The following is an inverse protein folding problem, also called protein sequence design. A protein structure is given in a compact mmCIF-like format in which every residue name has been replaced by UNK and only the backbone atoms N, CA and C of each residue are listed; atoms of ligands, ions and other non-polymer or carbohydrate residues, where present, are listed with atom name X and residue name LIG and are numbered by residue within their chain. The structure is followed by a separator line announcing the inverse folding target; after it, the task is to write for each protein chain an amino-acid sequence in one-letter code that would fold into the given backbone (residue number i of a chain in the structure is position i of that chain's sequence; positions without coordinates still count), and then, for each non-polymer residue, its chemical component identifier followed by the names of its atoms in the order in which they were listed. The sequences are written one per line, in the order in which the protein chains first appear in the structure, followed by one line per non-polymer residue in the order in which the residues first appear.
data_IF_556548448016
#
_entry.id   IF_556548448016
#
_cell.length_a   1.000
_cell.length_b   1.000
_cell.length_c   1.000
_cell.angle_alpha   90.00
_cell.angle_beta   90.00
_cell.angle_gamma   90.00
#
_symmetry.space_group_name_H-M   'P 1'
#
loop_
_entity.id
_entity.type
_entity.pdbx_description
1 polymer ?
#
# COMPACT_ATOMS: atom_id res chain seq x y z
N UNK A 1 -14.98 -3.07 -12.99
CA UNK A 1 -13.74 -3.20 -11.94
C UNK A 1 -13.01 -1.70 -12.60
N UNK A 2 -12.27 -1.88 -13.55
CA UNK A 2 -11.75 -0.24 -14.27
C UNK A 2 -12.03 0.72 -14.06
N UNK A 3 -13.53 0.73 -14.26
CA UNK A 3 -14.39 1.69 -14.43
C UNK A 3 -14.57 2.35 -13.30
N UNK A 4 -14.60 2.13 -12.39
CA UNK A 4 -15.09 2.25 -10.75
C UNK A 4 -13.94 2.68 -10.10
N UNK A 5 -12.56 2.29 -10.41
CA UNK A 5 -11.50 3.14 -10.12
C UNK A 5 -11.62 5.11 -10.13
N UNK A 6 -12.69 4.92 -11.58
CA UNK A 6 -12.46 6.34 -11.56
C UNK A 6 -13.48 7.28 -11.03
N UNK A 7 -14.72 6.33 -10.88
CA UNK A 7 -15.84 7.00 -10.56
C UNK A 7 -16.15 7.17 -8.70
N UNK A 8 -15.31 6.53 -8.19
CA UNK A 8 -15.88 5.91 -7.16
C UNK A 8 -14.46 5.77 -6.06
N UNK A 9 -14.25 6.32 -5.11
CA UNK A 9 -13.28 5.72 -3.97
C UNK A 9 -13.74 4.52 -3.30
N UNK A 10 -13.04 3.91 -4.09
CA UNK A 10 -13.46 2.47 -3.21
C UNK A 10 -13.37 2.42 -1.66
N UNK A 11 -14.30 2.82 -1.28
CA UNK A 11 -14.71 2.51 0.64
C UNK A 11 -14.08 1.02 0.49
N UNK A 12 -13.53 0.85 1.67
CA UNK A 12 -13.42 -0.61 2.01
C UNK A 12 -14.29 -1.70 1.71
N UNK A 13 -15.52 -1.60 2.06
CA UNK A 13 -16.54 -3.13 0.89
C UNK A 13 -16.24 -3.04 -0.18
N UNK A 14 -15.55 -2.45 -1.83
CA UNK A 14 -15.09 -2.69 -2.63
C UNK A 14 -13.72 -3.66 -2.93
N UNK A 15 -13.23 -3.31 -1.71
CA UNK A 15 -11.79 -3.83 -1.65
C UNK A 15 -12.28 -5.54 -1.15
N UNK A 16 -13.38 -5.63 -0.71
CA UNK A 16 -13.33 -7.10 0.00
C UNK A 16 -14.17 -7.68 -1.39
N UNK A 17 -15.23 -6.69 -2.08
CA UNK A 17 -15.37 -7.54 -3.48
C UNK A 17 -14.01 -7.80 -4.72
N UNK A 18 -13.14 -7.21 -4.27
CA UNK A 18 -11.37 -7.21 -5.06
C UNK A 18 -10.61 -8.83 -4.88
N UNK A 19 -11.07 -8.67 -3.42
CA UNK A 19 -10.61 -9.93 -2.62
C UNK A 19 -11.30 -11.11 -3.34
N UNK A 20 -12.89 -10.61 -2.82
CA UNK A 20 -13.68 -12.38 -3.26
C UNK A 20 -13.46 -12.44 -4.65
N UNK A 21 -13.18 -11.37 -5.77
CA UNK A 21 -12.61 -11.98 -7.65
C UNK A 21 -11.39 -12.50 -6.73
N UNK A 22 -10.44 -12.46 -6.46
CA UNK A 22 -9.26 -12.44 -6.81
C UNK A 22 -9.34 -14.29 -5.86
N UNK A 23 -10.16 -14.34 -4.67
CA UNK A 23 -10.37 -15.78 -4.26
C UNK A 23 -10.83 -16.51 -5.14
N UNK A 24 -12.36 -16.47 -5.90
CA UNK A 24 -12.70 -17.11 -7.23
C UNK A 24 -11.77 -17.14 -8.23
N UNK A 25 -11.28 -16.63 -8.92
CA UNK A 25 -9.68 -16.57 -9.95
C UNK A 25 -8.56 -17.67 -9.04
N UNK A 26 -8.41 -17.71 -8.03
CA UNK A 26 -7.44 -18.82 -7.29
C UNK A 26 -7.80 -20.30 -7.40
N UNK A 27 -9.45 -20.09 -6.95
CA UNK A 27 -10.34 -21.11 -6.83
C UNK A 27 -10.18 -21.76 -8.28
N UNK A 28 -10.67 -20.98 -9.00
CA UNK A 28 -10.10 -21.49 -10.58
C UNK A 28 -8.78 -22.39 -10.79
N UNK A 29 -7.96 -21.62 -10.41
CA UNK A 29 -6.54 -22.36 -10.72
C UNK A 29 -5.97 -23.36 -9.52
N UNK A 30 -6.84 -23.40 -8.56
CA UNK A 30 -6.36 -24.69 -8.06
C UNK A 30 -6.75 -26.19 -8.32
N UNK A 31 -8.40 -25.70 -8.58
CA UNK A 31 -9.37 -26.68 -9.30
C UNK A 31 -8.92 -27.49 -10.62
N UNK A 32 -8.03 -26.17 -11.57
CA UNK A 32 -7.18 -26.87 -13.13
C UNK A 32 -5.93 -26.95 -12.61
N UNK A 33 -5.24 -26.86 -11.39
CA UNK A 33 -3.88 -27.67 -11.64
C UNK A 33 -3.70 -28.23 -9.97
N UNK A 34 -4.61 -28.72 -9.64
CA UNK A 34 -4.78 -30.02 -7.92
C UNK A 34 -3.53 -30.93 -8.29
N UNK A 35 -3.24 -31.54 -9.46
CA UNK A 35 -2.08 -32.15 -9.21
C UNK A 35 -0.76 -31.72 -8.90
N UNK A 36 -0.67 -30.33 -8.80
CA UNK A 36 0.45 -29.10 -8.59
C UNK A 36 0.24 -28.70 -6.88
N UNK A 37 -0.81 -28.31 -6.86
CA UNK A 37 -0.96 -28.58 -5.30
C UNK A 37 -0.83 -29.28 -4.25
N UNK A 38 -1.22 -30.65 -5.00
CA UNK A 38 -0.76 -32.05 -3.84
C UNK A 38 0.50 -32.33 -3.42
N UNK A 39 1.41 -31.62 -5.27
CA UNK A 39 2.87 -31.99 -5.00
C UNK A 39 3.54 -31.02 -4.51
N UNK A 40 3.25 -29.96 -4.12
CA UNK A 40 3.45 -28.93 -3.11
C UNK A 40 3.39 -29.32 -1.46
N UNK A 41 1.52 -29.77 -1.49
CA UNK A 41 1.38 -30.11 0.28
C UNK A 41 2.38 -31.15 0.66
N UNK A 42 2.50 -32.39 -0.13
CA UNK A 42 3.41 -33.56 -0.25
C UNK A 42 4.59 -33.12 -0.20
N UNK A 43 4.76 -32.44 -0.63
CA UNK A 43 6.87 -31.74 -0.18
C UNK A 43 7.33 -31.25 0.88
N UNK A 44 8.03 -31.96 1.33
CA UNK A 44 9.10 -31.10 2.32
C UNK A 44 9.88 -29.85 2.10
N UNK A 45 9.30 -28.50 3.39
CA UNK A 45 9.94 -27.44 2.94
C UNK A 45 10.84 -27.16 4.88
N UNK A 46 11.74 -26.33 4.14
CA UNK A 46 12.55 -25.85 5.54
C UNK A 46 12.27 -24.70 5.92
N UNK A 47 10.92 -24.02 5.17
CA UNK A 47 10.45 -22.29 5.59
C UNK A 47 9.80 -21.69 4.44
N UNK A 48 8.41 -21.91 5.02
CA UNK A 48 7.36 -21.09 4.03
C UNK A 48 7.54 -19.30 4.04
N UNK A 49 7.46 -18.91 3.23
CA UNK A 49 7.47 -17.68 2.74
C UNK A 49 6.01 -17.01 2.50
N UNK A 50 4.93 -16.83 2.85
CA UNK A 50 3.53 -16.17 2.56
C UNK A 50 3.41 -15.12 2.51
N UNK A 51 2.78 -14.35 0.92
CA UNK A 51 2.11 -12.72 0.96
C UNK A 51 0.89 -13.00 1.96
N UNK A 52 1.13 -12.11 2.25
CA UNK A 52 -0.72 -11.90 2.89
C UNK A 52 -1.61 -11.64 2.11
N UNK A 53 -1.02 -11.01 1.02
CA UNK A 53 -2.09 -9.68 -0.37
C UNK A 53 -2.53 -11.20 -1.40
N UNK A 54 -4.13 -11.13 -1.12
CA UNK A 54 -4.99 -11.47 -2.22
C UNK A 54 -4.39 -13.41 -2.26
N UNK A 55 -3.72 -13.59 -1.08
CA UNK A 55 -3.24 -15.04 -0.62
C UNK A 55 -3.72 -15.46 0.29
N UNK A 56 -5.09 -16.11 0.19
CA UNK A 56 -5.43 -16.62 1.01
C UNK A 56 -5.33 -18.49 1.10
N UNK A 57 -5.26 -18.61 -0.34
CA UNK A 57 -4.95 -19.99 -0.86
C UNK A 57 -3.31 -20.36 -0.17
N UNK A 58 -2.78 -19.55 -0.84
CA UNK A 58 -1.56 -19.57 0.09
C UNK A 58 -1.17 -20.01 1.32
N UNK A 59 -2.21 -19.06 2.04
CA UNK A 59 -2.38 -18.94 3.89
C UNK A 59 -2.60 -20.57 3.94
N UNK A 60 -4.28 -20.91 3.66
CA UNK A 60 -4.38 -22.24 3.54
C UNK A 60 -3.41 -23.50 3.33
N UNK A 61 -2.47 -23.39 2.21
CA UNK A 61 -1.35 -23.96 2.47
C UNK A 61 -0.10 -24.33 3.12
N UNK A 62 -0.34 -23.29 3.92
CA UNK A 62 0.23 -22.56 4.81
C UNK A 62 0.30 -23.71 6.24
N UNK A 63 -1.13 -23.59 6.33
CA UNK A 63 -2.08 -23.91 7.67
C UNK A 63 -1.86 -25.53 7.66
N UNK A 64 -1.74 -26.30 6.35
CA UNK A 64 -1.71 -27.58 6.10
C UNK A 64 -0.38 -28.11 6.14
N UNK A 65 0.74 -27.11 5.65
CA UNK A 65 2.08 -27.38 5.68
C UNK A 65 2.64 -27.66 7.28
N UNK A 66 2.32 -26.67 7.95
CA UNK A 66 2.34 -26.19 9.05
C UNK A 66 1.47 -27.48 10.18
N UNK A 67 0.58 -27.88 9.75
CA UNK A 67 0.03 -28.77 10.61
C UNK A 67 0.39 -30.45 10.52
N UNK A 68 1.14 -30.47 9.04
CA UNK A 68 1.40 -31.82 8.64
C UNK A 68 2.90 -32.12 9.23
N UNK A 69 3.37 -31.39 8.93
CA UNK A 69 5.18 -31.48 9.19
C UNK A 69 5.66 -30.23 10.31
N UNK A 70 4.96 -29.53 10.70
CA UNK A 70 5.40 -28.14 11.37
C UNK A 70 6.21 -27.23 10.65
N UNK A 71 6.32 -27.59 9.68
CA UNK A 71 7.08 -26.42 8.85
C UNK A 71 7.22 -24.91 9.05
N UNK A 72 7.97 -24.13 9.76
CA UNK A 72 8.42 -22.96 9.87
C UNK A 72 7.47 -21.76 9.12
N UNK A 73 6.97 -20.85 9.37
CA UNK A 73 6.27 -19.60 7.99
C UNK A 73 6.91 -18.23 8.46
N UNK A 74 6.79 -17.36 7.57
CA UNK A 74 6.76 -15.95 7.80
C UNK A 74 5.53 -15.88 6.95
N UNK A 75 4.91 -14.70 7.26
CA UNK A 75 3.91 -13.74 6.72
C UNK A 75 4.84 -12.76 6.33
N UNK A 76 4.68 -11.95 4.71
CA UNK A 76 5.37 -11.12 4.38
C UNK A 76 4.29 -9.77 3.43
N UNK A 77 4.27 -8.59 4.01
CA UNK A 77 3.23 -8.05 3.58
C UNK A 77 3.72 -7.03 2.46
N UNK A 78 3.60 -7.13 1.52
CA UNK A 78 3.76 -6.38 0.10
C UNK A 78 3.17 -4.91 0.26
N UNK A 79 1.85 -4.43 0.94
CA UNK A 79 1.26 -3.65 0.89
C UNK A 79 0.69 -3.31 2.29
N UNK A 80 0.44 -1.97 2.68
CA UNK A 80 -0.37 -1.29 3.92
C UNK A 80 -1.88 -1.93 3.95
N UNK A 81 -1.97 -2.11 2.99
CA UNK A 81 -3.66 -2.74 2.37
C UNK A 81 -4.24 -3.95 2.88
N UNK A 82 -3.06 -4.39 2.81
CA UNK A 82 -3.62 -6.08 4.41
C UNK A 82 -4.12 -6.23 5.33
N UNK A 83 -5.33 -7.11 5.17
CA UNK A 83 -6.19 -6.57 6.90
C UNK A 83 -5.37 -6.86 8.51
N UNK A 84 -4.71 -7.66 8.03
CA UNK A 84 -3.98 -8.31 9.41
C UNK A 84 -3.30 -7.49 9.59
N UNK A 85 -2.50 -7.29 8.73
CA UNK A 85 -1.06 -6.29 9.56
C UNK A 85 -1.05 -5.19 9.83
N UNK A 86 -2.17 -4.56 9.17
CA UNK A 86 -2.97 -2.95 9.26
C UNK A 86 -3.27 -3.26 10.79
N UNK A 87 -3.98 -3.95 10.61
CA UNK A 87 -4.98 -4.50 11.80
C UNK A 87 -4.04 -4.30 13.46
N UNK A 88 -2.39 -5.11 12.93
CA UNK A 88 -1.41 -5.20 13.55
C UNK A 88 -0.67 -4.10 14.01
N UNK A 89 -0.43 -3.11 13.16
CA UNK A 89 -0.08 -1.80 13.21
C UNK A 89 -1.16 -0.86 13.96
N UNK A 90 -2.14 -0.58 13.45
CA UNK A 90 -3.17 -0.20 14.66
C UNK A 90 -3.44 -0.05 15.93
N UNK A 91 -3.28 -1.92 16.72
CA UNK A 91 -2.81 -2.14 17.79
C UNK A 91 -1.89 -1.19 18.10
N UNK A 92 -1.06 -1.72 18.09
CA UNK A 92 0.57 -0.99 17.58
C UNK A 92 0.85 -0.02 18.43
N UNK A 93 0.00 0.74 17.67
CA UNK A 93 0.12 2.44 17.56
C UNK A 93 -0.15 3.52 16.83
N UNK A 94 -0.65 2.86 15.53
CA UNK A 94 -1.00 3.94 14.10
C UNK A 94 -2.69 4.10 14.71
N UNK A 95 -2.69 5.02 14.96
CA UNK A 95 -4.26 5.17 15.65
C UNK A 95 -4.79 5.69 14.33
N UNK A 96 -6.28 5.90 14.29
CA UNK A 96 -6.69 7.04 13.24
C UNK A 96 -6.79 8.15 13.76
N UNK A 97 -6.91 8.60 14.87
CA UNK A 97 -6.96 9.68 15.80
C UNK A 97 -5.07 10.39 16.16
N UNK A 98 -4.19 9.93 14.94
CA UNK A 98 -3.25 10.37 15.06
C UNK A 98 -2.52 10.48 13.25
N UNK A 99 -3.32 9.89 12.68
CA UNK A 99 -2.79 9.79 11.00
C UNK A 99 -3.99 9.13 10.17
N UNK A 100 -3.92 9.88 9.31
CA UNK A 100 -4.85 9.09 8.31
C UNK A 100 -4.53 7.45 7.88
N UNK A 101 -5.54 6.65 7.98
CA UNK A 101 -5.55 5.21 7.63
C UNK A 101 -6.10 5.20 6.10
N UNK A 102 -5.72 3.77 5.63
CA UNK A 102 -5.79 3.42 4.28
C UNK A 102 -7.04 3.54 3.65
N UNK A 103 -8.23 3.52 4.39
CA UNK A 103 -9.73 3.70 3.80
C UNK A 103 -10.14 5.23 4.15
N UNK A 104 -8.80 6.05 4.08
CA UNK A 104 -9.65 7.03 4.43
C UNK A 104 -9.68 8.20 3.18
N UNK A 105 -11.23 8.57 2.77
CA UNK A 105 -11.35 9.40 1.55
C UNK A 105 -10.40 10.13 0.50
N UNK A 106 -9.93 9.67 -0.74
CA UNK A 106 -8.78 10.44 -1.23
C UNK A 106 -8.63 12.23 -0.83
N UNK A 107 -7.50 12.68 -0.87
CA UNK A 107 -7.65 14.25 -0.59
C UNK A 107 -8.16 14.98 -1.91
N UNK A 108 -8.88 15.73 -1.99
CA UNK A 108 -9.79 16.76 -2.48
C UNK A 108 -8.66 17.98 -3.26
N UNK A 109 -7.44 17.64 -2.88
CA UNK A 109 -6.79 19.17 -3.52
C UNK A 109 -5.59 18.86 -2.38
N UNK A 110 -4.77 20.53 -2.80
CA UNK A 110 -3.61 20.87 -2.67
C UNK A 110 -4.32 21.93 -1.39
N UNK A 111 -3.39 20.65 0.40
CA UNK A 111 -3.33 21.58 1.26
C UNK A 111 -4.40 20.78 2.06
N UNK A 112 -5.03 19.91 1.54
CA UNK A 112 -5.84 18.56 2.74
C UNK A 112 -5.62 17.48 3.23
N UNK A 113 -4.98 18.43 4.32
CA UNK A 113 -3.81 17.65 4.94
C UNK A 113 -4.12 17.40 6.50
N UNK A 114 -4.25 16.11 6.81
CA UNK A 114 -4.74 15.44 8.21
C UNK A 114 -4.42 16.30 9.30
N UNK A 115 -4.90 16.98 9.64
CA UNK A 115 -4.52 17.57 11.53
C UNK A 115 -5.30 16.65 12.41
N UNK A 116 -4.35 16.22 13.63
CA UNK A 116 -4.48 15.73 14.83
C UNK A 116 -5.11 16.39 15.78
N UNK A 117 -5.03 17.48 15.45
CA UNK A 117 -5.23 19.00 16.50
C UNK A 117 -7.10 19.12 16.20
N UNK A 118 -7.16 19.21 15.16
CA UNK A 118 -8.70 19.37 14.64
C UNK A 118 -9.59 18.05 15.28
N UNK A 119 -10.40 17.92 15.83
CA UNK A 119 -11.72 17.31 16.39
C UNK A 119 -11.88 16.84 15.08
N UNK A 120 -12.56 17.58 14.08
CA UNK A 120 -13.39 17.18 13.19
C UNK A 120 -12.77 15.91 12.53
N UNK A 121 -10.97 16.27 11.89
CA UNK A 121 -10.61 15.14 11.34
C UNK A 121 -9.97 14.20 11.78
N UNK A 122 -9.95 13.76 13.24
CA UNK A 122 -10.18 12.42 14.28
C UNK A 122 -11.31 12.42 13.96
N UNK A 123 -12.64 12.77 14.14
CA UNK A 123 -14.14 12.01 14.22
C UNK A 123 -14.04 11.04 13.02
N UNK A 124 -14.15 12.29 11.65
CA UNK A 124 -14.01 11.88 10.33
C UNK A 124 -13.17 9.95 10.39
N UNK A 125 -12.33 10.32 10.93
CA UNK A 125 -11.20 9.36 10.30
C UNK A 125 -11.03 7.93 11.39
N UNK A 126 -11.73 8.03 12.16
CA UNK A 126 -12.45 7.24 13.30
C UNK A 126 -13.36 6.86 12.79
N UNK A 127 -14.59 7.29 11.88
CA UNK A 127 -16.08 6.61 11.04
C UNK A 127 -15.07 5.84 10.25
N UNK A 128 -14.58 6.21 9.36
CA UNK A 128 -13.66 5.61 8.19
C UNK A 128 -12.88 4.51 8.61
N UNK A 129 -11.76 4.41 9.85
CA UNK A 129 -11.80 3.02 10.01
C UNK A 129 -12.29 2.11 10.71
N UNK A 130 -13.77 2.46 11.56
CA UNK A 130 -14.66 1.71 11.57
C UNK A 130 -15.42 1.31 10.24
N UNK A 131 -15.97 1.95 9.10
CA UNK A 131 -16.33 1.72 8.21
C UNK A 131 -15.38 0.84 7.55
N UNK A 132 -14.23 0.44 7.72
CA UNK A 132 -12.65 0.11 7.17
C UNK A 132 -13.05 -1.45 7.44
N UNK A 133 -13.27 -1.36 8.80
CA UNK A 133 -12.97 -2.75 9.70
C UNK A 133 -14.51 -3.13 9.62
N UNK A 134 -15.92 -2.61 9.53
CA UNK A 134 -17.03 -3.26 9.12
C UNK A 134 -16.74 -4.26 7.36
N UNK A 135 -16.41 -3.08 7.01
CA UNK A 135 -16.44 -4.17 5.49
C UNK A 135 -15.91 -5.65 5.54
N UNK A 136 -14.48 -5.26 6.37
CA UNK A 136 -13.77 -6.45 5.97
C UNK A 136 -14.63 -7.38 6.76
N UNK A 137 -15.04 -7.50 8.09
CA UNK A 137 -16.16 -8.53 8.43
C UNK A 137 -17.32 -8.98 7.47
N UNK A 138 -17.79 -7.89 6.62
CA UNK A 138 -18.43 -8.69 6.13
C UNK A 138 -18.49 -9.09 4.91
N UNK A 139 -17.06 -8.99 4.26
CA UNK A 139 -16.59 -9.61 3.43
C UNK A 139 -15.68 -11.21 3.57
N UNK A 140 -15.78 -11.37 4.87
CA UNK A 140 -15.00 -12.60 5.38
C UNK A 140 -15.57 -13.39 4.79
N UNK A 141 -16.43 -13.85 4.46
CA UNK A 141 -17.18 -15.23 4.05
C UNK A 141 -16.49 -15.41 2.32
N UNK A 142 -16.18 -14.70 1.19
CA UNK A 142 -15.30 -14.83 0.05
C UNK A 142 -14.04 -15.07 0.44
N UNK A 143 -13.68 -15.13 1.56
CA UNK A 143 -12.09 -15.53 1.81
C UNK A 143 -12.19 -16.88 2.37
N UNK A 144 -13.43 -17.61 2.98
CA UNK A 144 -13.70 -18.77 3.48
C UNK A 144 -13.53 -19.80 2.42
N UNK A 145 -13.94 -19.54 0.90
CA UNK A 145 -14.09 -20.67 0.12
C UNK A 145 -13.45 -21.35 -0.30
N UNK A 146 -12.00 -20.93 -0.49
CA UNK A 146 -10.78 -20.88 -1.31
C UNK A 146 -10.12 -22.21 -0.03
N UNK A 147 -9.93 -21.94 1.33
CA UNK A 147 -9.83 -22.98 2.08
C UNK A 147 -10.41 -24.39 1.99
N UNK A 148 -11.58 -24.00 1.97
CA UNK A 148 -12.45 -25.25 2.29
C UNK A 148 -12.45 -25.95 1.03
N UNK A 149 -11.94 -25.36 -0.52
CA UNK A 149 -11.73 -26.52 -1.13
C UNK A 149 -10.28 -27.01 -1.50
N UNK A 150 -9.06 -26.76 -0.33
CA UNK A 150 -8.48 -27.40 0.27
C UNK A 150 -8.47 -28.00 1.50
N UNK A 151 -9.78 -28.72 1.91
CA UNK A 151 -10.14 -29.42 3.16
C UNK A 151 -9.28 -28.32 4.17
N UNK A 152 -9.59 -26.61 4.04
CA UNK A 152 -9.18 -26.51 5.78
C UNK A 152 -10.66 -26.02 6.02
N UNK A 153 -10.95 -26.64 7.48
CA UNK A 153 -11.66 -26.29 8.52
C UNK A 153 -11.04 -24.95 9.15
N UNK A 154 -12.13 -24.40 9.64
CA UNK A 154 -12.07 -23.23 10.62
C UNK A 154 -10.83 -22.52 10.48
N UNK A 155 -10.70 -21.83 9.06
CA UNK A 155 -9.42 -20.85 8.54
C UNK A 155 -9.57 -20.10 9.43
N UNK A 156 -8.61 -19.35 9.95
CA UNK A 156 -8.15 -18.21 10.34
C UNK A 156 -7.07 -17.31 9.94
N UNK A 157 -6.80 -15.87 8.93
CA UNK A 157 -5.61 -15.41 8.75
C UNK A 157 -4.48 -14.83 10.18
N UNK A 158 -5.85 -14.43 11.00
CA UNK A 158 -5.07 -13.78 12.26
C UNK A 158 -4.59 -14.85 12.65
N UNK A 159 -4.60 -16.38 13.00
CA UNK A 159 -4.40 -17.52 13.47
C UNK A 159 -2.85 -17.76 12.94
N UNK A 160 -2.76 -17.52 10.98
CA UNK A 160 -1.54 -17.45 10.48
C UNK A 160 -0.32 -16.60 11.06
N UNK A 161 -1.22 -15.63 11.02
CA UNK A 161 -0.30 -13.90 11.43
C UNK A 161 0.79 -14.50 12.93
N UNK A 162 -0.66 -15.30 13.63
CA UNK A 162 0.19 -15.01 15.13
C UNK A 162 1.23 -16.04 15.57
N UNK A 163 1.12 -17.25 14.71
CA UNK A 163 1.93 -18.43 14.69
C UNK A 163 3.04 -18.08 13.89
N UNK A 164 2.97 -17.24 12.91
CA UNK A 164 4.39 -17.01 12.31
C UNK A 164 5.24 -16.64 12.90
N UNK A 165 6.34 -17.40 12.07
CA UNK A 165 8.03 -17.16 13.40
C UNK A 165 8.57 -16.03 12.74
N UNK A 166 7.89 -14.72 12.40
CA UNK A 166 8.02 -13.44 11.80
C UNK A 166 7.02 -13.24 10.84
N UNK A 167 6.90 -11.88 11.13
CA UNK A 167 5.93 -10.80 10.20
C UNK A 167 7.00 -9.60 9.92
N UNK A 168 7.32 -10.00 8.01
CA UNK A 168 8.03 -9.10 7.75
C UNK A 168 7.38 -8.48 6.53
N UNK A 169 7.33 -7.07 6.30
CA UNK A 169 7.08 -6.29 5.52
C UNK A 169 7.98 -5.04 4.67
N UNK A 170 7.34 -5.05 3.66
CA UNK A 170 8.19 -4.17 2.34
C UNK A 170 7.63 -2.59 2.57
N UNK A 171 7.15 -2.62 3.95
CA UNK A 171 6.99 -0.90 4.62
C UNK A 171 7.83 -0.08 5.37
N UNK A 172 7.84 0.74 4.92
CA UNK A 172 8.61 2.41 5.87
C UNK A 172 8.48 2.03 7.28
N UNK A 173 9.31 1.70 8.21
CA UNK A 173 9.94 2.13 9.40
C UNK A 173 10.40 2.95 10.11
N UNK A 174 10.62 3.76 9.35
CA UNK A 174 11.21 5.53 9.61
C UNK A 174 10.02 6.78 9.02
N UNK A 175 9.15 6.79 7.62
CA UNK A 175 8.50 7.00 7.32
C UNK A 175 7.26 7.05 8.22
N UNK A 176 7.06 8.44 8.97
CA UNK A 176 5.38 8.37 9.77
C UNK A 176 5.64 8.08 11.18
N UNK A 177 4.74 8.08 12.06
CA UNK A 177 4.98 8.00 13.74
C UNK A 177 5.36 6.73 14.31
N UNK A 178 6.61 6.90 15.31
CA UNK A 178 6.60 5.91 15.56
C UNK A 178 6.10 5.02 16.83
N UNK A 179 5.64 3.72 16.32
CA UNK A 179 5.08 3.23 17.27
C UNK A 179 5.64 1.91 18.03
N UNK A 180 5.48 1.90 18.93
CA UNK A 180 5.67 -0.32 19.43
C UNK A 180 6.29 -0.71 18.42
N UNK A 181 7.05 -2.02 18.26
CA UNK A 181 6.91 -2.51 17.39
C UNK A 181 7.51 -3.88 18.36
N UNK A 182 6.65 -5.32 17.97
CA UNK A 182 7.04 -6.48 18.20
C UNK A 182 8.14 -7.16 17.63
N UNK A 183 9.13 -7.91 18.16
CA UNK A 183 10.21 -8.32 17.78
C UNK A 183 10.07 -9.05 16.58
N UNK A 184 9.00 -9.90 16.26
CA UNK A 184 8.39 -10.66 15.22
C UNK A 184 7.97 -9.77 14.18
N UNK A 185 7.89 -8.10 14.60
CA UNK A 185 7.37 -7.93 12.98
C UNK A 185 8.46 -6.76 12.82
N UNK A 186 9.01 -6.74 11.56
CA UNK A 186 10.29 -6.78 10.70
C UNK A 186 9.66 -5.85 9.70
N UNK A 187 9.81 -4.12 9.82
CA UNK A 187 9.64 -3.49 8.33
C UNK A 187 11.32 -3.86 7.44
N UNK A 188 11.22 -4.26 6.28
CA UNK A 188 12.24 -4.81 5.51
C UNK A 188 12.23 -3.61 4.32
N UNK A 189 11.29 -2.95 4.40
CA UNK A 189 10.96 -2.05 2.90
C UNK A 189 11.85 -1.01 2.76
N UNK A 190 12.72 -0.26 3.91
CA UNK A 190 13.96 1.03 3.76
C UNK A 190 15.17 0.31 2.79
N UNK A 191 14.74 0.07 1.73
CA UNK A 191 15.98 0.30 0.72
C UNK A 191 15.82 0.52 -0.44
N UNK A 192 16.73 1.00 -1.82
CA UNK A 192 16.61 1.63 -2.42
C UNK A 192 17.68 0.59 -3.37
N UNK A 193 17.14 0.64 -4.69
CA UNK A 193 17.39 -0.09 -5.75
C UNK A 193 18.75 0.51 -6.43
N UNK A 194 19.78 -0.10 -7.10
CA UNK A 194 20.20 0.47 -7.80
C UNK A 194 20.14 1.36 -9.19
N UNK A 195 20.77 2.43 -9.37
CA UNK A 195 19.82 3.31 -10.22
C UNK A 195 20.11 2.51 -11.76
N UNK A 196 19.31 2.39 -12.55
CA UNK A 196 19.42 1.94 -13.60
C UNK A 196 19.61 3.46 -14.89
N UNK A 197 20.59 3.10 -15.68
CA UNK A 197 20.82 3.88 -16.97
C UNK A 197 19.77 3.87 -17.99
N UNK A 198 18.99 5.20 -18.48
CA UNK A 198 18.54 5.56 -19.28
C UNK A 198 19.34 5.11 -20.70
N UNK A 199 18.86 4.50 -21.76
CA UNK A 199 19.31 3.81 -23.01
C UNK A 199 18.41 4.88 -24.25
N UNK A 200 19.09 4.76 -25.45
CA UNK A 200 18.55 4.73 -27.10
C UNK A 200 17.56 6.06 -26.92
N UNK A 201 16.48 6.13 -27.52
CA UNK A 201 16.03 7.17 -28.03
C UNK A 201 15.13 7.85 -26.37
N UNK A 202 14.81 7.09 -25.89
CA UNK A 202 14.31 7.58 -24.50
C UNK A 202 15.54 8.31 -23.78
N UNK A 203 16.94 7.77 -23.81
CA UNK A 203 18.18 8.78 -22.98
C UNK A 203 17.86 9.86 -23.99
N UNK A 204 18.23 10.16 -25.15
CA UNK A 204 18.24 11.08 -26.35
C UNK A 204 17.03 12.16 -25.88
N UNK A 205 15.72 11.51 -25.51
CA UNK A 205 14.66 12.35 -25.27
C UNK A 205 14.86 13.38 -23.76
N UNK A 206 15.61 12.75 -22.95
CA UNK A 206 15.27 13.20 -21.37
C UNK A 206 16.27 14.12 -21.95
N UNK A 207 18.07 13.83 -22.36
CA UNK A 207 19.13 14.27 -21.84
C UNK A 207 19.29 15.85 -23.50
N UNK A 208 17.90 16.13 -23.67
CA UNK A 208 18.08 17.28 -24.56
C UNK A 208 18.00 18.61 -24.21
N UNK A 209 19.22 19.24 -24.36
CA UNK A 209 19.83 20.28 -24.00
C UNK A 209 18.76 21.28 -23.82
N UNK A 210 17.78 21.49 -24.60
CA UNK A 210 17.15 22.69 -25.22
C UNK A 210 15.69 22.69 -23.87
N UNK A 211 15.29 21.21 -23.40
CA UNK A 211 15.03 21.08 -22.32
C UNK A 211 15.14 21.50 -20.73
N UNK A 212 14.46 22.33 -19.84
CA UNK A 212 14.54 22.82 -18.37
C UNK A 212 14.75 21.82 -17.61
N UNK A 213 14.59 20.58 -17.74
CA UNK A 213 14.09 19.03 -17.33
C UNK A 213 13.03 18.10 -17.90
N UNK A 214 12.85 17.22 -16.77
CA UNK A 214 12.23 15.94 -17.59
C UNK A 214 10.92 16.07 -16.43
N UNK A 215 9.55 16.41 -16.47
CA UNK A 215 8.25 15.57 -16.10
C UNK A 215 7.84 14.19 -16.46
N UNK A 216 7.89 13.32 -15.27
CA UNK A 216 7.44 11.93 -15.27
C UNK A 216 5.84 11.54 -14.81
N UNK A 217 5.10 11.25 -15.25
CA UNK A 217 3.34 11.04 -15.63
C UNK A 217 3.52 9.42 -15.23
N UNK A 218 2.87 8.91 -14.19
CA UNK A 218 2.27 7.41 -14.08
C UNK A 218 1.68 7.11 -13.03
N UNK A 219 0.73 5.97 -13.38
CA UNK A 219 -0.29 5.80 -12.58
C UNK A 219 -0.79 4.44 -12.63
N UNK A 220 0.10 3.54 -12.25
CA UNK A 220 0.42 2.21 -11.69
C UNK A 220 -0.14 1.39 -12.62
N UNK A 221 -0.02 -0.17 -12.83
CA UNK A 221 -0.10 -0.94 -13.61
C UNK A 221 -1.72 -1.37 -13.84
N UNK A 222 -2.92 -1.21 -12.54
CA UNK A 222 -3.95 -1.47 -12.70
C UNK A 222 -4.95 -0.08 -13.35
N UNK A 223 -4.30 1.10 -13.62
CA UNK A 223 -5.29 2.24 -13.96
C UNK A 223 -5.29 2.39 -15.97
N UNK A 224 -6.86 2.06 -16.31
CA UNK A 224 -6.95 2.15 -16.99
C UNK A 224 -7.47 3.45 -18.05
N UNK A 225 -6.57 4.15 -18.87
CA UNK A 225 -7.03 5.52 -18.95
C UNK A 225 -8.49 5.92 -20.03
N UNK A 226 -8.39 4.52 -20.75
CA UNK A 226 -9.54 4.44 -21.49
C UNK A 226 -11.34 4.43 -20.85
N UNK A 227 -10.97 4.13 -19.39
CA UNK A 227 -12.00 4.87 -18.06
C UNK A 227 -11.79 6.13 -17.36
N UNK A 228 -10.70 7.04 -17.93
CA UNK A 228 -10.55 8.16 -17.39
C UNK A 228 -11.83 8.39 -17.60
N UNK A 229 -12.92 9.48 -16.84
CA UNK A 229 -13.45 10.88 -17.18
C UNK A 229 -13.27 11.77 -18.07
N UNK A 230 -13.96 12.32 -18.82
CA UNK A 230 -13.68 13.08 -20.03
C UNK A 230 -12.87 14.64 -19.76
N UNK A 231 -13.77 15.29 -18.65
CA UNK A 231 -12.95 16.19 -18.59
C UNK A 231 -11.55 16.00 -17.44
N UNK A 232 -11.23 15.06 -16.58
CA UNK A 232 -10.14 14.63 -16.07
C UNK A 232 -8.84 14.11 -16.77
N UNK A 233 -9.58 13.57 -18.07
CA UNK A 233 -8.54 13.21 -19.52
C UNK A 233 -8.38 14.89 -20.04
N UNK A 234 -8.59 15.17 -20.13
CA UNK A 234 -8.61 16.83 -20.90
C UNK A 234 -7.83 17.79 -19.58
N UNK A 235 -8.58 17.94 -18.19
CA UNK A 235 -6.92 18.16 -17.50
C UNK A 235 -6.07 18.03 -17.64
N UNK A 236 -5.40 16.59 -17.28
CA UNK A 236 -4.28 16.61 -17.42
C UNK A 236 -3.33 16.36 -18.84
N UNK A 237 -4.01 16.36 -20.23
CA UNK A 237 -3.48 16.44 -20.99
C UNK A 237 -3.45 18.06 -21.70
N UNK A 238 -4.06 18.49 -21.43
CA UNK A 238 -4.43 20.61 -21.37
C UNK A 238 -3.23 21.35 -20.39
N UNK A 239 -2.95 20.20 -19.17
CA UNK A 239 -1.99 20.66 -18.51
C UNK A 239 -0.87 20.39 -19.17
N UNK A 240 -0.35 19.25 -19.38
CA UNK A 240 0.89 18.86 -20.38
C UNK A 240 1.09 19.73 -21.14
N UNK A 241 0.27 20.02 -21.84
CA UNK A 241 0.33 20.82 -23.50
C UNK A 241 1.33 22.58 -22.56
N UNK A 242 0.82 22.87 -21.59
CA UNK A 242 1.75 24.19 -21.37
C UNK A 242 3.06 23.90 -21.13
N UNK A 243 3.50 22.54 -20.79
CA UNK A 243 4.61 22.62 -20.37
C UNK A 243 6.16 22.24 -21.35
N UNK A 244 5.52 23.01 -22.58
CA UNK A 244 6.68 23.05 -23.81
C UNK A 244 7.94 22.98 -23.45
N UNK A 245 8.31 23.78 -22.67
CA UNK A 245 9.62 24.27 -22.50
C UNK A 245 10.53 22.77 -21.66
N UNK A 246 9.25 21.24 -21.13
CA UNK A 246 9.77 20.70 -20.30
C UNK A 246 9.63 19.59 -21.18
N UNK A 247 10.50 18.29 -20.98
CA UNK A 247 10.50 17.10 -21.22
C UNK A 247 9.05 15.81 -20.70
N UNK A 248 8.20 15.88 -21.42
CA UNK A 248 7.14 14.96 -20.56
C UNK A 248 6.89 13.97 -21.17
N UNK A 249 7.38 12.44 -19.84
CA UNK A 249 7.44 10.84 -19.99
C UNK A 249 5.78 10.69 -19.16
N UNK A 250 4.81 10.21 -20.17
CA UNK A 250 3.53 9.60 -19.86
C UNK A 250 3.53 7.91 -20.10
N UNK A 251 3.62 7.47 -18.81
CA UNK A 251 3.84 6.20 -19.05
C UNK A 251 2.08 5.94 -18.31
N UNK A 252 1.50 5.42 -19.46
CA UNK A 252 -0.16 4.93 -19.41
C UNK A 252 -0.37 3.61 -20.22
N UNK A 253 -1.50 3.02 -19.47
CA UNK A 253 -2.06 1.61 -19.77
C UNK A 253 -3.31 2.42 -20.84
N UNK A 254 -3.43 1.33 -22.24
CA UNK A 254 -4.36 1.71 -23.34
C UNK A 254 -4.62 3.01 -23.57
N UNK A 255 -5.11 3.28 -25.09
CA UNK A 255 -6.39 4.43 -25.32
C UNK A 255 -6.81 3.64 -26.75
N UNK A 256 -7.27 2.54 -26.62
CA UNK A 256 -8.19 1.63 -27.75
C UNK A 256 -8.98 2.64 -28.13
N UNK A 257 -9.46 3.28 -27.33
CA UNK A 257 -11.02 3.83 -27.40
C UNK A 257 -10.95 5.31 -27.02
N UNK A 258 -10.21 5.89 -27.18
CA UNK A 258 -9.69 7.24 -27.42
C UNK A 258 -8.44 8.03 -28.26
N UNK A 259 -8.76 8.89 -28.63
CA UNK A 259 -7.81 9.82 -29.69
C UNK A 259 -6.97 10.67 -28.82
N UNK A 260 -5.49 10.93 -28.67
CA UNK A 260 -4.83 11.44 -28.31
C UNK A 260 -4.31 12.58 -28.93
N UNK A 261 -4.50 13.49 -28.02
CA UNK A 261 -4.34 15.07 -28.73
C UNK A 261 -2.85 14.80 -28.75
N UNK A 262 -2.91 15.56 -30.24
CA UNK A 262 -1.06 15.62 -30.81
C UNK A 262 -0.84 16.91 -29.91
N UNK A 263 0.57 16.58 -29.38
CA UNK A 263 1.82 17.21 -28.62
C UNK A 263 2.88 17.46 -29.36
N UNK A 264 3.30 18.31 -28.92
CA UNK A 264 5.00 18.89 -30.13
C UNK A 264 5.09 18.01 -29.47
N UNK A 265 6.45 17.79 -30.45
CA UNK A 265 7.89 16.24 -29.94
C UNK A 265 8.27 16.93 -28.32
N UNK A 266 7.99 17.34 -27.78
CA UNK A 266 8.17 17.71 -25.99
C UNK A 266 8.02 16.08 -24.96
N UNK A 267 6.51 16.06 -26.19
CA UNK A 267 5.77 14.62 -24.99
C UNK A 267 6.07 13.06 -25.90
N UNK A 268 6.40 12.15 -24.67
CA UNK A 268 6.68 10.65 -25.18
C UNK A 268 5.42 9.99 -24.09
N UNK A 269 4.41 9.72 -25.10
CA UNK A 269 3.42 8.43 -24.56
C UNK A 269 3.90 7.17 -24.41
N UNK A 270 4.37 6.16 -23.41
CA UNK A 270 4.69 4.43 -23.52
C UNK A 270 3.22 4.03 -22.66
N UNK A 271 3.37 2.67 -23.53
CA UNK A 271 2.51 1.78 -22.58
C UNK A 271 3.15 1.30 -21.42
N UNK A 272 4.76 1.32 -21.37
CA UNK A 272 6.00 1.03 -20.17
C UNK A 272 6.68 1.94 -20.21
N UNK A 273 7.53 2.52 -19.38
CA UNK A 273 8.38 2.92 -18.87
C UNK A 273 9.31 2.53 -18.23
N UNK A 274 11.15 3.06 -18.10
CA UNK A 274 11.97 2.56 -17.32
C UNK A 274 11.49 3.21 -16.08
N UNK A 275 10.31 3.31 -15.04
CA UNK A 275 10.30 4.13 -14.37
C UNK A 275 11.17 4.78 -13.12
N UNK A 276 12.02 3.41 -12.91
CA UNK A 276 13.21 3.51 -11.76
C UNK A 276 14.56 4.19 -12.51
N UNK A 277 14.59 3.72 -13.39
CA UNK A 277 15.78 4.94 -14.99
C UNK A 277 15.38 6.32 -15.24
N UNK A 278 14.28 6.33 -15.38
CA UNK A 278 13.82 7.86 -15.72
C UNK A 278 13.92 8.95 -14.02
N UNK A 279 13.32 8.14 -12.59
CA UNK A 279 13.28 8.62 -12.05
C UNK A 279 14.70 9.48 -11.97
N UNK A 280 15.43 8.48 -11.57
CA UNK A 280 17.00 8.34 -10.75
C UNK A 280 17.77 9.34 -12.19
N UNK A 281 17.12 9.67 -13.14
CA UNK A 281 18.11 10.68 -14.21
C UNK A 281 17.98 12.15 -13.68
N UNK A 282 19.71 12.09 -13.31
CA UNK A 282 19.30 14.08 -13.23
C UNK A 282 18.45 15.09 -13.33
N UNK A 283 18.26 14.88 -14.65
CA UNK A 283 17.21 16.04 -15.27
C UNK A 283 15.64 15.50 -14.85
N UNK A 284 15.44 14.76 -14.20
CA UNK A 284 13.88 14.22 -13.50
C UNK A 284 13.65 15.19 -12.81
N UNK A 285 12.69 16.20 -12.66
CA UNK A 285 12.35 17.61 -11.69
C UNK A 285 10.94 16.72 -10.89
N UNK A 286 10.37 16.05 -11.36
CA UNK A 286 8.69 15.71 -10.89
C UNK A 286 8.31 14.52 -11.29
N UNK A 287 7.18 13.80 -10.59
CA UNK A 287 6.91 12.94 -10.93
C UNK A 287 4.99 12.93 -10.31
N UNK A 288 4.45 13.03 -11.46
CA UNK A 288 2.84 12.73 -11.22
C UNK A 288 2.64 11.41 -11.09
N UNK A 289 1.97 10.86 -10.09
CA UNK A 289 1.85 9.26 -9.46
C UNK A 289 0.27 9.18 -9.04
N UNK A 290 -0.21 8.06 -8.97
CA UNK A 290 -1.24 7.63 -8.51
C UNK A 290 -0.38 7.97 -6.58
N UNK A 291 0.81 7.57 -6.74
CA UNK A 291 0.89 7.73 -5.06
C UNK A 291 1.26 6.04 -4.70
N UNK A 292 1.19 5.15 -5.20
CA UNK A 292 1.22 3.83 -4.89
C UNK A 292 2.73 3.60 -4.64
N UNK A 293 2.60 2.58 -3.04
CA UNK A 293 3.40 2.17 -2.24
C UNK A 293 5.27 2.17 -3.04
N UNK A 294 5.09 1.50 -3.81
CA UNK A 294 6.31 0.75 -4.88
C UNK A 294 6.94 2.07 -5.67
N UNK A 295 5.58 3.02 -6.23
CA UNK A 295 6.30 3.57 -6.96
C UNK A 295 6.59 5.15 -6.22
N UNK A 296 5.98 5.67 -4.92
CA UNK A 296 6.55 6.39 -3.87
C UNK A 296 8.22 6.37 -3.51
N UNK A 297 8.20 4.67 -3.18
CA UNK A 297 9.48 4.65 -2.40
C UNK A 297 10.90 4.54 -3.99
N UNK A 298 10.45 4.24 -5.20
CA UNK A 298 11.36 4.59 -6.26
C UNK A 298 11.15 5.84 -6.39
N UNK A 299 10.52 7.13 -5.89
CA UNK A 299 10.22 8.35 -6.32
C UNK A 299 11.24 8.98 -5.13
N UNK A 300 11.02 8.81 -3.58
CA UNK A 300 11.96 8.81 -2.44
C UNK A 300 13.54 8.31 -2.79
N UNK A 301 13.78 7.16 -3.62
CA UNK A 301 15.03 6.34 -3.35
C UNK A 301 15.83 7.45 -4.37
N UNK A 302 14.94 7.53 -5.66
CA UNK A 302 15.33 9.08 -6.60
C UNK A 302 15.71 10.48 -6.08
N UNK A 303 14.94 10.53 -4.96
CA UNK A 303 14.98 12.51 -4.06
C UNK A 303 14.05 13.18 -5.43
N UNK A 304 13.29 12.95 -5.97
CA UNK A 304 12.65 13.30 -6.97
C UNK A 304 11.13 13.71 -6.53
N UNK A 305 10.84 14.91 -6.40
CA UNK A 305 9.88 15.92 -5.83
C UNK A 305 8.21 15.14 -6.46
N UNK A 306 7.33 15.06 -5.47
CA UNK A 306 5.76 14.25 -5.84
C UNK A 306 4.91 15.21 -6.14
N UNK A 307 4.12 14.99 -6.78
CA UNK A 307 2.64 15.06 -7.32
C UNK A 307 2.15 14.39 -7.37
N UNK A 308 0.55 13.85 -6.15
CA UNK A 308 -0.32 12.56 -6.84
C UNK A 308 -1.56 13.37 -7.04
N UNK A 309 -1.82 12.05 -7.62
CA UNK A 309 -3.25 12.12 -7.75
C UNK A 309 -4.03 10.75 -7.57
N UNK A 310 -4.12 10.51 -6.41
CA UNK A 310 -4.94 9.11 -5.53
C UNK A 310 -5.58 8.52 -6.82
N UNK A 311 -6.18 7.28 -6.97
CA UNK A 311 -7.33 6.50 -7.78
C UNK A 311 -7.14 5.74 -6.67
N UNK A 312 -6.94 4.78 -5.76
CA UNK A 312 -7.73 3.69 -4.69
C UNK A 312 -6.70 3.32 -3.27
N UNK A 313 -7.09 2.83 -2.38
CA UNK A 313 -6.40 2.28 -1.25
C UNK A 313 -5.32 3.06 -0.82
N UNK A 314 -4.04 2.82 -0.15
CA UNK A 314 -3.31 3.69 0.65
C UNK A 314 -2.94 4.39 -0.34
N UNK A 315 -3.35 4.84 -1.41
CA UNK A 315 -3.00 6.09 -1.96
C UNK A 315 -3.17 7.50 -1.75
N UNK A 316 -4.23 7.60 -0.96
CA UNK A 316 -4.66 8.58 -0.16
C UNK A 316 -4.07 8.97 0.99
N UNK A 317 -3.31 8.37 1.58
CA UNK A 317 -2.65 7.86 3.17
C UNK A 317 -0.62 8.36 2.55
N UNK A 318 -0.56 7.92 1.58
CA UNK A 318 0.14 8.52 0.90
C UNK A 318 0.87 9.83 0.39
N UNK A 319 -0.41 10.48 -0.01
CA UNK A 319 0.04 11.85 -0.77
C UNK A 319 -0.77 12.48 0.78
N UNK A 320 -1.36 11.99 1.78
CA UNK A 320 -1.48 12.68 2.40
C UNK A 320 -0.53 13.11 3.36
N UNK A 321 0.35 12.10 3.62
CA UNK A 321 1.49 11.87 4.68
C UNK A 321 2.49 12.95 4.05
N UNK A 322 2.81 12.40 2.35
CA UNK A 322 3.73 13.34 1.48
C UNK A 322 3.70 14.97 2.21
N UNK A 323 2.14 15.68 1.74
CA UNK A 323 1.92 16.85 1.56
C UNK A 323 2.36 17.59 3.25
N UNK A 324 1.87 16.26 4.41
CA UNK A 324 2.41 17.16 5.73
C UNK A 324 3.97 17.20 6.08
N UNK A 325 4.81 16.30 5.06
CA UNK A 325 6.03 16.26 4.69
C UNK A 325 6.86 16.95 4.19
N UNK A 326 5.82 18.25 3.58
CA UNK A 326 6.10 18.70 2.40
C UNK A 326 7.05 18.65 1.47
N UNK A 327 7.36 16.85 0.89
CA UNK A 327 7.75 16.45 -0.23
C UNK A 327 7.04 16.27 -1.43
N UNK A 328 5.74 16.69 -0.85
CA UNK A 328 4.14 16.65 -2.51
C UNK A 328 3.52 16.84 -2.18
N UNK A 329 2.63 17.38 -3.45
CA UNK A 329 1.12 17.96 -3.53
C UNK A 329 0.30 16.95 -4.12
N UNK A 330 -1.32 17.43 -4.05
CA UNK A 330 -2.07 16.20 -4.20
C UNK A 330 -2.93 17.06 -4.95
N UNK A 331 -3.80 16.53 -6.68
CA UNK A 331 -4.67 17.36 -6.52
C UNK A 331 -5.96 16.21 -6.99
N UNK A 332 -6.94 16.20 -7.09
CA UNK A 332 -8.37 15.99 -7.03
C UNK A 332 -8.34 14.51 -8.18
N UNK A 333 -8.49 13.27 -8.17
CA UNK A 333 -8.85 12.47 -9.32
C UNK A 333 -10.58 12.69 -9.86
N UNK A 334 -11.31 13.75 -9.10
CA UNK A 334 -12.74 13.65 -8.98
C UNK A 334 -13.13 15.05 -9.82
N UNK A 335 -11.92 16.49 -9.08
CA UNK A 335 -12.78 17.71 -9.59
C UNK A 335 -11.39 18.42 -10.26
N UNK A 336 -10.14 17.56 -10.04
CA UNK A 336 -9.28 18.38 -10.88
C UNK A 336 -9.41 19.10 -12.18
N UNK A 337 -8.69 20.16 -12.15
CA UNK A 337 -9.31 21.04 -13.72
C UNK A 337 -7.48 21.63 -14.32
N UNK A 338 -7.42 21.54 -14.99
CA UNK A 338 -6.36 21.98 -16.50
C UNK A 338 -5.28 23.30 -15.13
N UNK A 339 -6.27 23.86 -14.52
CA UNK A 339 -5.24 25.38 -13.93
C UNK A 339 -4.45 24.55 -12.74
N UNK A 340 -5.45 23.93 -12.31
CA UNK A 340 -5.18 23.75 -11.16
C UNK A 340 -3.86 22.34 -10.73
N UNK A 341 -3.61 21.52 -11.95
CA UNK A 341 -2.81 20.90 -12.37
C UNK A 341 -1.33 21.06 -12.66
N UNK A 342 -1.57 22.54 -14.01
CA UNK A 342 -0.80 23.52 -13.73
C UNK A 342 0.21 24.10 -12.75
N UNK A 343 -0.74 24.37 -12.08
CA UNK A 343 -0.29 25.83 -10.63
C UNK A 343 0.24 24.88 -9.63
N UNK A 344 0.07 22.94 -9.59
CA UNK A 344 1.01 22.45 -8.59
C UNK A 344 1.86 21.61 -9.04
N UNK A 345 2.08 21.62 -10.43
CA UNK A 345 3.26 21.31 -11.09
C UNK A 345 4.22 22.71 -11.26
N UNK A 346 3.63 23.85 -11.05
CA UNK A 346 4.55 24.91 -11.18
C UNK A 346 5.35 25.03 -9.76
N UNK A 347 4.29 24.92 -9.17
CA UNK A 347 4.85 24.86 -7.40
C UNK A 347 5.73 23.67 -7.18
N UNK A 348 5.51 22.97 -7.33
CA UNK A 348 6.82 21.68 -6.96
C UNK A 348 7.87 22.21 -8.12
N UNK A 349 8.25 22.17 -9.08
CA UNK A 349 9.37 22.00 -9.98
C UNK A 349 9.92 23.61 -9.29
N UNK A 350 9.30 24.80 -9.65
CA UNK A 350 9.86 26.19 -9.29
C UNK A 350 10.42 26.10 -7.29
N UNK A 351 9.86 25.47 -6.98
CA UNK A 351 10.19 25.87 -5.24
C UNK A 351 11.15 24.43 -4.85
N UNK A 352 12.00 25.00 -4.17
CA UNK A 352 13.33 24.00 -3.78
C UNK A 352 12.97 23.43 -2.27
N UNK A 353 12.07 23.66 -1.85
CA UNK A 353 11.52 23.00 -0.26
C UNK A 353 11.53 21.83 -0.60
N UNK A 354 11.24 21.26 -2.11
CA UNK A 354 10.42 20.06 -2.17
C UNK A 354 11.61 19.20 -1.92
N UNK A 355 12.42 19.54 -3.50
CA UNK A 355 13.76 18.28 -3.18
C UNK A 355 14.41 18.52 -2.10
N UNK A 356 14.88 19.49 -1.55
CA UNK A 356 15.29 19.65 0.15
C UNK A 356 14.98 18.66 0.30
N UNK A 357 13.58 18.73 1.11
CA UNK A 357 12.79 17.82 2.18
C UNK A 357 13.14 16.69 1.65
N UNK A 358 12.23 15.84 0.33
CA UNK A 358 12.67 14.80 0.14
C UNK A 358 14.25 14.05 0.20
N UNK A 359 15.15 14.52 -0.06
CA UNK A 359 16.60 14.31 -0.16
C UNK A 359 16.81 14.50 1.51
N UNK A 360 16.47 15.20 2.58
CA UNK A 360 16.87 15.08 3.78
C UNK A 360 15.48 13.35 4.65
N UNK A 361 14.62 13.38 3.68
CA UNK A 361 13.70 12.05 4.04
C UNK A 361 14.72 10.63 3.59
N UNK A 362 15.20 10.69 2.51
CA UNK A 362 15.98 9.78 1.78
C UNK A 362 17.05 9.51 2.80
N UNK A 363 18.04 10.32 3.47
CA UNK A 363 18.79 10.01 4.41
C UNK A 363 18.37 9.63 5.39
N UNK A 364 17.35 10.12 5.89
CA UNK A 364 16.67 9.17 7.50
C UNK A 364 16.23 7.74 7.13
N UNK A 365 15.21 7.94 5.79
CA UNK A 365 15.13 6.16 5.12
C UNK A 365 16.00 5.48 5.16
N UNK A 366 17.40 5.77 4.91
CA UNK A 366 18.29 4.65 5.00
C UNK A 366 19.08 4.56 6.15
N UNK A 367 19.30 5.60 7.21
CA UNK A 367 19.73 5.63 8.52
C UNK A 367 19.18 4.76 9.17
N UNK A 368 19.94 3.53 9.21
CA UNK A 368 20.32 2.44 10.14
C UNK A 368 21.34 1.89 10.05
N UNK A 369 21.55 1.14 11.37
CA UNK A 369 22.22 0.13 11.83
C UNK A 369 23.26 -0.58 10.45
N UNK A 370 21.77 -1.45 10.18
CA UNK A 370 21.73 -2.68 9.02
C UNK A 370 21.12 -2.16 7.92
N UNK A 371 21.40 -2.34 6.74
CA UNK A 371 20.55 -2.19 5.41
C UNK A 371 19.75 -3.05 5.35
N UNK A 372 18.01 -3.13 5.65
CA UNK A 372 17.01 -3.49 6.05
C UNK A 372 16.77 -4.75 4.69
N UNK A 373 17.46 -4.67 3.66
CA UNK A 373 17.39 -6.27 3.42
C UNK A 373 18.37 -7.33 3.40
N UNK A 374 19.47 -7.06 4.48
CA UNK A 374 20.40 -7.34 4.96
C UNK A 374 19.78 -8.14 6.19
N UNK A 375 19.23 -6.95 7.13
CA UNK A 375 18.35 -7.59 8.21
C UNK A 375 17.82 -8.81 8.28
N UNK A 376 16.61 -8.01 6.98
CA UNK A 376 15.49 -9.73 6.80
C UNK A 376 16.32 -10.40 6.21
N UNK A 377 17.58 -10.74 5.33
CA UNK A 377 18.05 -12.28 4.70
C UNK A 377 19.00 -12.80 6.39
N UNK A 378 19.19 -11.88 7.09
CA UNK A 378 19.91 -12.51 8.46
C UNK A 378 18.13 -13.17 9.11
N UNK A 379 17.31 -12.28 9.36
CA UNK A 379 16.20 -12.99 10.37
C UNK A 379 15.67 -14.61 9.11
N UNK A 380 16.20 -14.42 7.95
CA UNK A 380 15.42 -15.65 7.23
C UNK A 380 16.51 -17.28 7.73
N UNK A 381 17.85 -16.31 7.72
CA UNK A 381 19.01 -17.17 7.40
C UNK A 381 19.16 -17.52 8.91
N UNK A 382 18.58 -17.04 10.24
CA UNK A 382 18.72 -17.74 11.76
C UNK A 382 18.05 -18.66 12.06
N UNK A 383 15.76 -18.06 11.03
CA UNK A 383 15.19 -19.35 10.88
C UNK A 383 15.97 -20.69 10.52
N UNK A 384 16.13 -20.25 9.06
CA UNK A 384 16.69 -21.76 8.56
C UNK A 384 18.25 -22.30 9.57
N UNK A 385 18.96 -21.55 10.14
CA UNK A 385 19.69 -22.07 10.86
C UNK A 385 19.24 -22.81 12.08
N UNK A 386 17.96 -22.96 12.96
CA UNK A 386 18.01 -23.21 13.80
C UNK A 386 16.91 -24.64 13.46
N UNK A 387 17.97 -25.60 13.61
CA UNK A 387 17.80 -27.00 13.28
C UNK A 387 17.03 -27.74 14.54
N UNK A 388 17.26 -27.02 15.89
CA UNK A 388 16.41 -27.62 16.99
C UNK A 388 14.95 -26.26 16.97
N UNK A 389 13.66 -27.08 16.58
CA UNK A 389 12.27 -26.33 16.74
C UNK A 389 12.10 -26.12 18.53
N UNK A 390 13.21 -25.51 19.30
CA UNK A 390 12.85 -25.01 20.17
C UNK A 390 11.65 -24.03 20.75
N UNK A 391 10.81 -25.02 21.19
CA UNK A 391 9.38 -24.65 21.08
C UNK A 391 9.54 -23.28 22.41
N UNK A 392 10.09 -22.56 22.09
CA UNK A 392 9.72 -21.05 22.71
C UNK A 392 7.88 -19.87 22.81
N UNK A 393 7.60 -20.83 21.74
CA UNK A 393 5.86 -20.31 21.89
C UNK A 393 5.42 -21.40 21.78
N UNK A 394 5.71 -22.68 22.15
CA UNK A 394 4.21 -23.86 21.71
C UNK A 394 3.50 -23.82 23.52
N UNK A 395 2.57 -22.39 23.98
CA UNK A 395 1.64 -21.94 24.87
C UNK A 395 0.31 -22.10 23.81
N UNK A 396 0.27 -23.76 23.61
CA UNK A 396 -1.57 -24.26 23.31
C UNK A 396 -2.16 -23.57 24.03
N UNK A 397 -2.97 -22.27 24.16
CA UNK A 397 -4.34 -22.12 24.83
C UNK A 397 -5.23 -23.25 24.90
N UNK A 398 -6.19 -22.92 25.56
CA UNK A 398 -7.13 -23.94 25.41
C UNK A 398 -8.43 -22.96 24.84
N UNK A 399 -9.67 -23.81 24.01
CA UNK A 399 -10.35 -23.74 23.01
C UNK A 399 -11.39 -22.58 23.89
N UNK A 400 -11.07 -21.47 23.52
CA UNK A 400 -12.17 -20.39 24.10
C UNK A 400 -12.89 -19.96 22.83
N UNK A 401 -14.19 -20.57 22.85
CA UNK A 401 -15.29 -19.53 21.52
C UNK A 401 -15.05 -18.07 21.50
N UNK A 402 -13.98 -17.71 20.41
CA UNK A 402 -13.67 -16.58 20.04
C UNK A 402 -14.67 -15.98 19.08
N UNK A 403 -15.95 -15.76 19.61
CA UNK A 403 -16.79 -14.43 19.11
C UNK A 403 -16.52 -13.00 19.64
N UNK A 404 -15.71 -11.98 18.99
CA UNK A 404 -15.53 -10.60 18.98
C UNK A 404 -14.02 -10.35 19.36
N UNK A 405 -13.24 -10.01 18.42
CA UNK A 405 -12.33 -8.56 18.28
C UNK A 405 -11.50 -8.29 18.83
N UNK A 406 -10.60 -9.51 19.21
CA UNK A 406 -8.62 -9.17 19.51
C UNK A 406 -7.84 -9.77 18.67
N UNK A 407 -7.20 -9.23 18.53
CA UNK A 407 -5.53 -10.00 17.88
C UNK A 407 -4.96 -9.96 19.26
N UNK A 408 -4.25 -11.38 19.47
CA UNK A 408 -3.67 -11.55 21.17
C UNK A 408 -2.53 -12.20 20.68
N UNK A 409 -1.21 -11.62 21.18
CA UNK A 409 0.34 -11.85 21.11
C UNK A 409 0.55 -12.25 22.32
N UNK A 410 0.69 -13.23 23.12
CA UNK A 410 1.44 -13.16 24.06
C UNK A 410 1.31 -12.85 25.64
N UNK A 411 0.12 -12.71 25.92
CA UNK A 411 -0.03 -11.50 27.10
C UNK A 411 -0.73 -9.96 26.36
N UNK A 412 -0.53 -9.93 25.41
CA UNK A 412 -0.93 -8.20 25.17
C UNK A 412 -2.01 -8.14 24.59
N UNK A 413 -3.28 -7.65 24.99
CA UNK A 413 -4.63 -7.85 24.68
C UNK A 413 -4.13 -6.37 23.32
N UNK A 414 -4.55 -6.85 21.70
CA UNK A 414 -4.03 -5.99 20.71
C UNK A 414 -6.07 -6.04 20.23
N UNK A 415 -6.33 -5.39 20.94
CA UNK A 415 -7.72 -5.23 21.11
C UNK A 415 -8.53 -4.19 20.19
N UNK A 416 -9.22 -4.72 19.57
CA UNK A 416 -10.19 -2.97 18.45
C UNK A 416 -10.90 -2.70 19.54
N UNK A 417 -11.40 -2.66 21.02
CA UNK A 417 -12.05 -2.01 21.24
C UNK A 417 -11.39 -0.56 22.55
N UNK A 418 -9.82 -1.56 22.47
CA UNK A 418 -8.97 -0.83 23.12
C UNK A 418 -8.42 0.27 22.07
N UNK A 419 -8.09 -0.09 21.05
CA UNK A 419 -7.95 1.20 19.81
C UNK A 419 -8.90 2.60 20.08
N UNK A 420 -10.03 2.99 20.25
CA UNK A 420 -10.99 3.81 20.52
C UNK A 420 -10.80 4.30 21.96
N UNK A 421 -9.98 3.42 23.07
CA UNK A 421 -9.71 4.33 23.74
C UNK A 421 -10.95 3.70 25.08
N UNK A 422 -11.88 3.05 24.44
CA UNK A 422 -12.93 2.89 25.41
C UNK A 422 -13.07 1.68 26.57
N UNK A 423 -11.87 2.16 27.87
CA UNK A 423 -12.52 1.28 28.57
C UNK A 423 -13.59 0.99 29.09
N UNK A 424 -14.75 -0.24 28.66
CA UNK A 424 -16.26 -0.59 29.19
C UNK A 424 -17.30 -0.24 28.98
N UNK A 425 -17.50 1.33 28.93
CA UNK A 425 -18.34 2.03 29.06
C UNK A 425 -18.97 2.59 28.25
N UNK A 426 -18.51 2.37 26.23
CA UNK A 426 -19.44 3.21 25.59
C UNK A 426 -19.15 2.03 24.90
N UNK A 427 -20.44 1.51 24.43
CA UNK A 427 -20.75 0.46 23.00
C UNK A 427 -21.38 1.82 21.92
N UNK A 428 -21.40 2.47 21.14
CA UNK A 428 -22.24 2.82 20.47
C UNK A 428 -22.63 2.23 19.67
N UNK A 429 -23.85 1.84 20.26
CA UNK A 429 -25.17 1.17 18.83
C UNK A 429 -26.18 2.47 19.11
N UNK A 430 -26.45 3.25 18.43
CA UNK A 430 -27.81 4.05 17.89
C UNK A 430 -27.91 5.25 18.45
N UNK A 431 -28.75 6.65 18.24
CA UNK A 431 -28.76 7.55 18.56
C UNK A 431 -29.33 7.12 19.88
N UNK A 432 -28.83 7.78 21.21
CA UNK A 432 -29.56 8.48 22.19
C UNK A 432 -28.66 9.14 23.22
N UNK A 433 -28.65 10.09 22.87
CA UNK A 433 -27.84 10.96 24.43
C UNK A 433 -28.60 11.01 25.58
N UNK A 434 -28.35 10.48 26.35
CA UNK A 434 -28.93 11.18 27.77
C UNK A 434 -27.84 11.17 28.38
N UNK A 435 -27.74 12.67 28.85
CA UNK A 435 -27.33 12.93 30.20
C UNK A 435 -28.01 13.23 31.63
N UNK A 436 -27.48 12.39 32.73
CA UNK A 436 -27.84 13.13 33.55
C UNK A 436 -26.40 13.34 34.61
N UNK A 437 -26.67 14.63 35.44
CA UNK A 437 -25.77 15.13 36.33
C UNK A 437 -24.62 14.19 37.55
#
# INVERSE_FOLDING_TARGET
MLSTFWKHDPHSAVLGVIHGIGDLALNQIVLETAPVVLKILNSKYDLIIVDEIFSVHGMAMTKLLKQFDGTPHIVFTTSNVGGESNVAEIALGHTPILDSTHGTPLPLGPGDVYNPKKFSHRLFNVLEAVGEYLSLYFYRPFFYTGPQLLNVENFDTYEIQRTAEMNLRDSFDRIGRIVPHAEDFRSVGSHCKVPESLTGDLKDFVEDKSSKGTIYIAFGSLVNFDYCPEHIFNAIFGAIDRFHEYRVIMAMKTLKKRHLPKFNDHVKILNWAPQHAILTHPKTIAFLSHGGLKSFKEALCATTPLIFMPIIAEQGMIARTSMRMGIGQAVSKYTATEQQIVDVITEVITNPSYKIKITKLKEAFLDRIMPSLDEGAWLVNKLLSRKDKLGFRSYQRPNEDHSIMFFRREGIYLGNLTYFGLDWGVVVFGMLVLVSN
#
